data_IF_079157249252
#
_entry.id   IF_079157249252
#
_cell.length_a   1.000
_cell.length_b   1.000
_cell.length_c   1.000
_cell.angle_alpha   90.00
_cell.angle_beta   90.00
_cell.angle_gamma   90.00
#
_symmetry.space_group_name_H-M   'P 1'
#
loop_
_entity.id
_entity.type
_entity.pdbx_description
1 polymer ?
#
# COMPACT_ATOMS: atom_id res chain seq x y z
N UNK A 1 -16.03 29.65 -9.66
CA UNK A 1 -15.34 28.34 -9.93
C UNK A 1 -16.27 27.28 -9.23
N UNK A 2 -16.68 26.15 -10.04
CA UNK A 2 -17.88 25.19 -9.39
C UNK A 2 -16.93 24.22 -8.92
N UNK A 3 -17.16 24.43 -7.55
CA UNK A 3 -15.75 23.48 -6.65
C UNK A 3 -15.83 21.96 -7.20
N UNK A 4 -14.85 21.23 -6.98
CA UNK A 4 -14.62 19.98 -7.72
C UNK A 4 -15.42 18.82 -6.52
N UNK A 5 -15.50 19.43 -5.26
CA UNK A 5 -15.86 18.33 -4.40
C UNK A 5 -17.54 18.59 -3.62
N UNK A 6 -18.15 17.82 -3.71
CA UNK A 6 -19.04 18.40 -2.28
C UNK A 6 -18.54 17.94 -1.56
N UNK A 7 -19.44 18.73 0.26
CA UNK A 7 -19.49 18.73 1.12
C UNK A 7 -19.41 17.68 1.43
N UNK A 8 -18.46 16.53 2.46
CA UNK A 8 -18.86 15.29 3.48
C UNK A 8 -19.58 15.67 4.27
N UNK A 9 -20.71 14.56 4.35
CA UNK A 9 -21.91 14.65 5.37
C UNK A 9 -21.69 13.70 6.34
N UNK A 10 -21.63 13.65 7.60
CA UNK A 10 -21.06 13.03 8.56
C UNK A 10 -20.30 12.36 8.60
N UNK A 11 -20.09 11.11 8.53
CA UNK A 11 -18.55 10.35 8.82
C UNK A 11 -18.11 10.13 7.15
N UNK A 12 -18.26 10.95 5.87
CA UNK A 12 -18.12 10.52 5.10
C UNK A 12 -16.44 10.30 4.82
N UNK A 13 -15.94 9.45 3.99
CA UNK A 13 -14.42 9.97 3.17
C UNK A 13 -14.99 9.66 1.95
N UNK A 14 -13.80 10.37 1.39
CA UNK A 14 -13.97 10.21 -0.21
C UNK A 14 -12.98 9.53 -0.80
N UNK A 15 -13.53 8.64 -1.91
CA UNK A 15 -12.20 7.45 -2.17
C UNK A 15 -12.47 8.08 -4.07
N UNK A 16 -11.55 7.87 -4.89
CA UNK A 16 -11.34 7.57 -5.89
C UNK A 16 -11.83 6.16 -6.92
N UNK A 17 -12.13 6.22 -7.93
CA UNK A 17 -11.97 4.97 -8.77
C UNK A 17 -11.39 5.46 -10.06
N UNK A 18 -10.29 4.82 -10.36
CA UNK A 18 -9.38 4.95 -11.16
C UNK A 18 -9.90 4.32 -13.14
N UNK A 19 -10.19 5.07 -13.91
CA UNK A 19 -10.80 4.64 -15.15
C UNK A 19 -9.41 3.70 -16.19
N UNK A 20 -10.17 2.77 -16.66
CA UNK A 20 -9.54 2.39 -17.55
C UNK A 20 -9.03 2.66 -18.52
N UNK A 21 -7.52 2.57 -18.98
CA UNK A 21 -6.88 3.21 -20.03
C UNK A 21 -5.51 3.31 -20.62
N UNK A 22 -5.02 3.15 -21.51
CA UNK A 22 -3.81 2.63 -21.68
C UNK A 22 -2.75 3.84 -20.96
N UNK A 23 -1.33 3.23 -21.14
CA UNK A 23 -0.26 3.59 -20.76
C UNK A 23 -0.24 5.26 -20.85
N UNK A 24 -0.31 5.54 -21.79
CA UNK A 24 -0.05 7.17 -22.62
C UNK A 24 -1.66 7.83 -22.24
N UNK A 25 -2.81 7.39 -21.89
CA UNK A 25 -3.83 8.09 -22.10
C UNK A 25 -4.21 8.33 -20.76
N UNK A 26 -4.30 10.11 -20.76
CA UNK A 26 -4.53 11.14 -19.56
C UNK A 26 -5.53 10.06 -18.15
N UNK A 27 -4.79 9.98 -17.16
CA UNK A 27 -5.27 9.71 -16.10
C UNK A 27 -6.80 10.27 -15.30
N UNK A 28 -8.00 9.17 -15.47
CA UNK A 28 -8.85 9.45 -14.89
C UNK A 28 -9.67 9.46 -13.99
N UNK A 29 -10.24 9.88 -12.76
CA UNK A 29 -10.67 9.30 -11.39
C UNK A 29 -11.98 10.06 -11.42
N UNK A 30 -12.80 8.75 -10.80
CA UNK A 30 -14.32 9.35 -10.31
C UNK A 30 -14.55 9.24 -8.75
N UNK A 31 -15.03 10.55 -8.31
CA UNK A 31 -14.84 10.77 -6.81
C UNK A 31 -16.15 9.79 -6.32
N UNK A 32 -15.42 9.02 -5.50
CA UNK A 32 -16.49 8.52 -4.71
C UNK A 32 -16.68 8.60 -3.16
N UNK A 33 -17.87 8.84 -2.96
CA UNK A 33 -18.00 9.20 -1.04
C UNK A 33 -18.73 8.05 -0.44
N UNK A 34 -18.40 7.58 0.11
CA UNK A 34 -18.70 6.52 1.76
C UNK A 34 -18.25 6.80 2.50
N UNK A 35 -19.63 6.70 3.76
CA UNK A 35 -18.69 6.60 5.17
C UNK A 35 -17.85 4.89 5.71
N UNK A 36 -17.02 5.22 6.12
CA UNK A 36 -15.96 4.11 6.79
C UNK A 36 -17.29 2.90 8.04
N UNK A 37 -17.13 1.71 7.21
CA UNK A 37 -18.19 1.12 8.51
C UNK A 37 -17.19 1.17 10.07
N UNK A 38 -18.37 1.54 10.64
CA UNK A 38 -17.94 2.06 12.12
C UNK A 38 -17.24 1.06 13.29
N UNK A 39 -16.00 0.15 12.79
CA UNK A 39 -15.07 -0.35 13.44
C UNK A 39 -14.10 0.17 14.18
N UNK A 40 -14.16 0.31 15.14
CA UNK A 40 -13.50 0.64 16.43
C UNK A 40 -13.03 -1.34 16.48
N UNK A 41 -12.28 -1.88 15.91
CA UNK A 41 -11.95 -2.91 16.34
C UNK A 41 -9.92 -2.71 15.64
N UNK A 42 -9.99 -2.60 17.16
CA UNK A 42 -8.12 -2.63 17.31
C UNK A 42 -7.48 -3.61 16.82
N UNK A 43 -6.57 -3.85 16.63
CA UNK A 43 -5.85 -5.04 15.38
C UNK A 43 -5.76 -6.05 16.04
N UNK A 44 -5.76 -5.63 17.62
CA UNK A 44 -5.48 -6.68 18.88
C UNK A 44 -6.86 -7.52 19.21
N UNK A 45 -7.75 -6.46 18.87
CA UNK A 45 -9.23 -7.13 19.82
C UNK A 45 -10.02 -8.50 17.80
N UNK A 46 -9.52 -7.79 16.91
CA UNK A 46 -9.54 -8.57 15.89
C UNK A 46 -9.09 -9.92 15.48
N UNK A 47 -7.78 -9.75 16.18
CA UNK A 47 -7.02 -11.07 16.32
C UNK A 47 -7.51 -12.32 17.49
N UNK A 48 -8.26 -11.42 18.51
CA UNK A 48 -8.67 -11.80 19.82
C UNK A 48 -9.94 -12.33 19.13
N UNK A 49 -10.96 -11.79 18.47
CA UNK A 49 -12.16 -12.98 18.30
C UNK A 49 -11.90 -13.69 17.11
N UNK A 50 -10.90 -14.02 16.57
CA UNK A 50 -10.48 -14.95 15.75
C UNK A 50 -9.92 -16.35 16.49
N UNK A 51 -9.47 -15.81 17.40
CA UNK A 51 -8.71 -17.22 18.63
C UNK A 51 -10.14 -17.36 19.81
N UNK A 52 -10.62 -16.63 19.77
CA UNK A 52 -11.78 -16.90 20.61
C UNK A 52 -13.19 -17.81 19.81
N UNK A 53 -13.03 -17.79 18.46
CA UNK A 53 -13.94 -18.27 18.36
C UNK A 53 -13.87 -20.13 17.57
N UNK A 54 -12.96 -20.38 18.58
CA UNK A 54 -12.87 -21.92 17.97
C UNK A 54 -13.62 -22.82 19.33
N UNK A 55 -14.61 -22.51 19.68
CA UNK A 55 -15.55 -23.38 20.45
C UNK A 55 -16.73 -22.94 20.20
N UNK A 56 -17.40 -23.78 19.74
CA UNK A 56 -18.91 -23.97 19.64
C UNK A 56 -19.82 -23.06 18.54
N UNK A 57 -20.62 -23.11 17.52
CA UNK A 57 -21.31 -23.04 16.37
C UNK A 57 -22.82 -22.81 16.88
N UNK A 58 -22.84 -22.06 17.29
CA UNK A 58 -24.65 -21.23 17.42
C UNK A 58 -25.13 -20.95 16.72
N UNK A 59 -26.15 -20.82 15.21
CA UNK A 59 -26.64 -19.91 14.43
C UNK A 59 -27.57 -19.13 15.07
N UNK A 60 -26.46 -17.88 15.29
CA UNK A 60 -27.38 -16.65 15.46
C UNK A 60 -26.19 -16.10 13.52
N UNK A 61 -27.41 -15.05 13.58
CA UNK A 61 -27.23 -14.39 12.28
C UNK A 61 -25.89 -13.21 12.78
N UNK A 62 -24.98 -13.46 12.22
CA UNK A 62 -24.16 -12.26 12.54
C UNK A 62 -24.19 -11.93 10.74
N UNK A 63 -24.46 -10.45 10.46
CA UNK A 63 -24.30 -10.15 9.22
C UNK A 63 -22.30 -10.32 9.34
N UNK A 64 -22.02 -10.56 8.18
CA UNK A 64 -20.58 -10.31 7.60
C UNK A 64 -20.30 -8.97 8.08
N UNK A 65 -18.70 -8.98 8.68
CA UNK A 65 -18.51 -7.46 9.04
C UNK A 65 -18.04 -7.22 7.84
N UNK A 66 -18.64 -6.35 7.10
CA UNK A 66 -18.09 -5.62 5.80
C UNK A 66 -17.13 -5.57 5.82
N UNK A 67 -16.19 -5.69 5.27
CA UNK A 67 -14.09 -5.65 5.27
C UNK A 67 -14.63 -4.45 4.53
N UNK A 68 -13.85 -2.89 4.69
CA UNK A 68 -13.42 -2.38 4.08
C UNK A 68 -12.75 -2.59 2.49
N UNK A 69 -14.00 -2.39 1.50
CA UNK A 69 -13.24 -2.77 0.05
C UNK A 69 -12.30 -1.25 -0.58
N UNK A 70 -11.21 -1.00 0.14
CA UNK A 70 -10.38 0.10 -0.40
C UNK A 70 -9.34 -0.40 -0.38
N UNK A 71 -8.50 0.19 -1.38
CA UNK A 71 -6.95 0.15 -1.17
C UNK A 71 -6.57 1.84 -0.70
N UNK A 72 -5.48 2.35 0.06
CA UNK A 72 -4.94 3.44 0.20
C UNK A 72 -3.40 3.56 -0.13
N UNK A 73 -2.84 4.58 -0.82
CA UNK A 73 -1.70 4.56 -1.47
C UNK A 73 -1.11 5.84 0.02
N UNK A 74 -0.02 4.77 0.16
CA UNK A 74 1.14 6.19 0.43
C UNK A 74 2.30 6.16 -0.19
N UNK A 75 2.68 7.48 -0.53
CA UNK A 75 3.48 7.88 -1.30
C UNK A 75 4.16 8.84 -0.92
N UNK A 76 5.48 9.44 -1.38
CA UNK A 76 6.00 11.05 -1.11
C UNK A 76 5.65 11.58 -1.83
N UNK A 77 5.11 12.75 -1.43
CA UNK A 77 4.55 13.95 -2.39
C UNK A 77 5.71 14.38 -3.37
N UNK A 78 6.81 14.17 -3.46
CA UNK A 78 7.66 15.02 -4.52
C UNK A 78 7.52 16.60 -4.55
N UNK A 79 8.13 16.75 -5.77
CA UNK A 79 8.88 18.16 -6.33
C UNK A 79 7.14 18.86 -6.30
N UNK A 80 6.85 19.91 -5.73
CA UNK A 80 5.32 20.49 -5.73
C UNK A 80 5.46 21.59 -7.32
N UNK A 81 6.64 21.78 -7.85
CA UNK A 81 6.60 22.73 -8.98
C UNK A 81 6.26 21.63 -9.95
N UNK A 82 6.51 20.17 -9.98
CA UNK A 82 6.78 19.31 -11.48
C UNK A 82 5.42 19.02 -11.16
N UNK A 83 4.62 19.08 -11.96
CA UNK A 83 3.04 18.50 -11.77
C UNK A 83 1.92 18.07 -13.47
N UNK A 84 1.66 16.98 -13.49
CA UNK A 84 0.79 16.75 -14.57
C UNK A 84 -0.45 16.88 -14.40
N UNK A 85 -1.39 16.77 -15.01
CA UNK A 85 -2.65 17.32 -15.05
C UNK A 85 -3.28 15.49 -15.32
N UNK A 86 -4.76 15.37 -14.18
CA UNK A 86 -5.28 14.87 -14.49
C UNK A 86 -6.81 14.89 -14.36
N UNK A 87 -7.72 13.85 -14.79
CA UNK A 87 -9.37 14.70 -15.07
C UNK A 87 -10.03 13.92 -13.63
N UNK A 88 -10.34 14.99 -12.49
CA UNK A 88 -11.21 14.03 -11.59
C UNK A 88 -12.75 14.44 -11.79
N UNK A 89 -13.82 13.38 -11.75
CA UNK A 89 -14.47 13.87 -12.10
C UNK A 89 -15.34 15.16 -12.98
N UNK A 90 -14.62 14.59 -13.71
CA UNK A 90 -14.45 15.29 -15.38
C UNK A 90 -13.80 17.01 -15.27
N UNK A 91 -13.25 16.75 -14.42
CA UNK A 91 -12.42 18.63 -14.16
C UNK A 91 -11.14 18.36 -14.30
N UNK A 92 -10.42 19.09 -14.92
CA UNK A 92 -8.73 18.96 -14.79
C UNK A 92 -8.15 19.43 -13.27
N UNK A 93 -6.95 18.52 -12.87
CA UNK A 93 -6.28 18.60 -11.84
C UNK A 93 -5.20 18.47 -11.74
N UNK A 94 -4.45 19.66 -11.25
CA UNK A 94 -2.75 19.68 -11.26
C UNK A 94 -2.65 18.61 -10.23
N UNK A 95 -1.55 17.78 -10.50
CA UNK A 95 -1.00 17.36 -8.80
C UNK A 95 0.50 16.46 -9.26
N UNK A 96 1.43 16.43 -8.20
CA UNK A 96 3.03 16.06 -8.97
C UNK A 96 2.92 14.98 -9.67
N UNK A 97 4.43 15.20 -10.61
CA UNK A 97 4.57 14.02 -11.14
C UNK A 97 4.54 12.63 -10.82
N UNK A 98 4.84 12.44 -9.38
CA UNK A 98 4.88 11.18 -8.52
C UNK A 98 3.85 10.65 -8.14
N UNK A 99 3.14 11.50 -8.01
CA UNK A 99 1.60 11.40 -7.22
C UNK A 99 0.86 10.35 -8.96
N UNK A 100 1.13 10.85 -10.40
CA UNK A 100 0.54 10.74 -11.45
C UNK A 100 0.97 9.23 -11.99
N UNK A 101 2.53 9.45 -12.16
CA UNK A 101 3.08 7.72 -11.86
C UNK A 101 2.42 6.79 -11.22
N UNK A 102 2.57 7.12 -9.73
CA UNK A 102 2.04 6.02 -9.08
C UNK A 102 0.80 5.53 -9.64
N UNK A 103 0.00 6.85 -9.72
CA UNK A 103 -1.57 6.41 -10.79
C UNK A 103 -2.18 5.45 -11.67
N UNK A 104 -0.59 5.79 -12.69
CA UNK A 104 -0.50 4.87 -14.00
C UNK A 104 -0.67 3.54 -13.43
N UNK A 105 0.27 2.90 -12.56
CA UNK A 105 1.08 1.80 -12.24
C UNK A 105 -0.20 1.53 -11.65
N UNK A 106 -1.16 2.30 -10.40
CA UNK A 106 -1.97 1.75 -10.19
C UNK A 106 -2.93 0.95 -11.32
N UNK A 107 -3.36 1.99 -12.34
CA UNK A 107 -4.10 1.76 -13.89
C UNK A 107 -3.58 0.13 -14.00
N UNK A 108 -2.07 0.06 -14.37
CA UNK A 108 -1.70 -0.64 -15.25
C UNK A 108 -2.05 -2.38 -14.12
N UNK A 109 -2.08 -1.97 -12.96
CA UNK A 109 -2.25 -3.39 -11.59
C UNK A 109 -3.86 -3.33 -11.84
N UNK A 110 -4.67 -2.63 -11.82
CA UNK A 110 -5.96 -3.11 -12.06
C UNK A 110 -6.13 -3.93 -13.03
N UNK A 111 -5.72 -3.41 -14.46
CA UNK A 111 -5.55 -3.98 -15.60
C UNK A 111 -5.10 -5.36 -15.52
N UNK A 112 -4.21 -6.02 -15.11
CA UNK A 112 -3.78 -7.12 -14.82
C UNK A 112 -3.33 -7.40 -13.54
N UNK A 113 -5.07 -8.07 -12.96
CA UNK A 113 -4.75 -8.67 -11.49
C UNK A 113 -4.04 -9.40 -11.23
N UNK A 114 -3.61 -10.41 -12.45
CA UNK A 114 -2.33 -11.80 -11.94
C UNK A 114 -0.99 -11.21 -11.40
N UNK A 115 -1.20 -10.09 -11.75
CA UNK A 115 0.19 -9.09 -11.55
C UNK A 115 0.29 -7.99 -9.97
N UNK A 116 -1.04 -8.20 -9.57
CA UNK A 116 -1.72 -7.22 -8.09
C UNK A 116 -2.21 -8.14 -6.63
N UNK A 117 -1.72 -7.17 -5.84
CA UNK A 117 -2.36 -8.15 -4.66
C UNK A 117 -3.88 -8.59 -4.94
N UNK A 118 -4.42 -9.64 -4.33
CA UNK A 118 -6.20 -10.22 -4.66
C UNK A 118 -6.54 -9.15 -4.63
N UNK A 119 -6.57 -8.10 -3.75
CA UNK A 119 -7.69 -6.88 -3.59
C UNK A 119 -7.83 -6.29 -4.84
N UNK A 120 -7.08 -6.25 -5.88
CA UNK A 120 -7.30 -5.66 -7.20
C UNK A 120 -8.36 -6.75 -8.18
N UNK A 121 -8.50 -7.99 -7.80
CA UNK A 121 -9.10 -8.81 -9.00
C UNK A 121 -10.45 -8.20 -8.84
N UNK A 122 -11.38 -7.71 -8.19
CA UNK A 122 -12.30 -6.84 -8.64
C UNK A 122 -11.83 -5.23 -9.30
N UNK A 123 -12.83 -5.18 -10.64
CA UNK A 123 -12.67 -3.92 -11.64
C UNK A 123 -13.37 -2.85 -10.54
N UNK A 124 -14.03 -2.93 -9.63
CA UNK A 124 -14.52 -1.89 -8.59
C UNK A 124 -13.74 -1.38 -7.34
N UNK A 125 -12.50 -1.42 -7.57
CA UNK A 125 -11.47 -0.68 -6.50
C UNK A 125 -11.73 0.51 -6.43
N UNK A 126 -11.99 0.79 -4.89
CA UNK A 126 -12.01 2.35 -4.53
C UNK A 126 -10.27 2.37 -3.96
N UNK A 127 -9.99 3.48 -4.32
CA UNK A 127 -8.76 4.30 -3.87
C UNK A 127 -8.71 5.24 -2.86
N UNK A 128 -8.36 5.34 -1.55
CA UNK A 128 -7.74 6.93 -0.98
C UNK A 128 -6.56 7.13 -1.41
N UNK A 129 -6.52 8.10 -1.85
CA UNK A 129 -5.06 8.95 -1.82
C UNK A 129 -5.61 10.27 -1.17
N UNK A 130 -4.58 10.66 -0.37
CA UNK A 130 -4.62 12.20 0.43
C UNK A 130 -5.01 12.91 -0.40
N UNK A 131 -4.48 13.60 -1.23
CA UNK A 131 -4.28 14.35 -2.41
C UNK A 131 -5.51 14.58 -2.87
N UNK A 132 -6.23 13.93 -3.33
CA UNK A 132 -7.41 13.78 -4.24
C UNK A 132 -8.94 13.28 -3.00
N UNK A 133 -8.74 12.70 -2.27
CA UNK A 133 -9.45 12.31 -1.65
C UNK A 133 -10.08 13.28 -0.62
N UNK A 134 -9.20 14.33 0.35
CA UNK A 134 -9.40 15.19 0.99
C UNK A 134 -8.88 16.93 -0.08
N UNK A 135 -9.90 17.90 0.24
CA UNK A 135 -10.08 18.94 -0.36
C UNK A 135 -8.89 19.99 -0.15
N UNK A 136 -7.79 19.71 -0.86
CA UNK A 136 -6.27 20.36 0.05
C UNK A 136 -6.85 21.96 0.19
N UNK A 137 -7.69 22.21 -0.50
CA UNK A 137 -7.71 23.79 -0.50
C UNK A 137 -8.87 24.62 1.11
N UNK A 138 -9.60 23.40 1.25
CA UNK A 138 -10.41 23.62 2.77
C UNK A 138 -10.07 22.95 3.87
N UNK A 139 -9.52 24.17 4.39
CA UNK A 139 -8.91 24.53 5.65
C UNK A 139 -9.50 23.26 6.93
N UNK A 140 -10.97 24.05 6.62
CA UNK A 140 -11.86 23.51 7.78
C UNK A 140 -12.07 21.44 7.50
N UNK A 141 -12.10 21.21 6.11
CA UNK A 141 -12.27 19.41 5.81
C UNK A 141 -10.77 19.13 6.35
N UNK A 142 -9.43 19.67 6.01
CA UNK A 142 -8.31 19.31 6.52
C UNK A 142 -8.51 19.16 8.17
N UNK A 143 -8.34 19.94 8.92
CA UNK A 143 -8.82 19.74 10.52
C UNK A 143 -9.61 18.83 10.38
N UNK A 144 -10.59 18.39 9.81
CA UNK A 144 -11.32 17.29 10.38
C UNK A 144 -10.57 15.60 9.98
N UNK A 145 -10.25 15.68 8.57
CA UNK A 145 -9.62 14.70 7.96
C UNK A 145 -8.51 14.07 8.31
N UNK A 146 -7.28 15.04 8.69
CA UNK A 146 -6.33 14.33 9.06
C UNK A 146 -6.33 13.90 10.63
N UNK A 147 -6.57 13.82 11.25
CA UNK A 147 -6.98 13.33 12.21
C UNK A 147 -7.05 11.75 11.83
N UNK A 148 -8.48 11.65 11.06
CA UNK A 148 -8.71 10.77 10.35
C UNK A 148 -8.10 9.72 9.91
N UNK A 149 -6.87 10.12 9.03
CA UNK A 149 -5.78 9.48 9.02
C UNK A 149 -5.85 8.48 9.18
N UNK A 150 -5.42 7.65 10.58
CA UNK A 150 -4.73 6.70 11.10
C UNK A 150 -6.05 6.03 10.80
N UNK A 151 -7.49 6.17 11.52
CA UNK A 151 -8.46 4.74 10.67
C UNK A 151 -8.73 4.69 9.52
N UNK A 152 -8.21 5.76 8.63
CA UNK A 152 -8.79 5.39 7.09
C UNK A 152 -7.22 4.33 6.73
N UNK A 153 -5.97 4.55 7.28
CA UNK A 153 -4.94 3.60 7.04
C UNK A 153 -5.04 2.43 7.52
N UNK A 154 -5.75 1.92 8.48
CA UNK A 154 -6.08 0.67 9.49
C UNK A 154 -7.25 0.17 8.99
N UNK A 155 -8.22 0.84 8.45
CA UNK A 155 -9.34 0.50 7.93
C UNK A 155 -8.89 -0.53 6.33
N UNK A 156 -8.13 0.43 5.46
CA UNK A 156 -8.26 -0.36 4.17
C UNK A 156 -7.40 -1.94 4.24
N UNK A 157 -7.99 -2.50 3.09
CA UNK A 157 -8.02 -3.89 2.56
C UNK A 157 -6.30 -4.29 2.42
N UNK A 158 -5.80 -2.85 1.60
CA UNK A 158 -3.94 -3.29 1.47
C UNK A 158 -3.98 -1.94 1.52
N UNK A 159 -2.41 -1.28 2.12
CA UNK A 159 -2.17 0.24 2.04
C UNK A 159 -0.64 -0.42 1.28
N UNK A 160 -0.75 0.32 -0.17
CA UNK A 160 0.44 0.26 -1.06
C UNK A 160 1.22 1.49 -0.97
N UNK A 161 2.31 1.07 -0.54
CA UNK A 161 3.55 2.38 -0.77
C UNK A 161 3.89 2.21 -1.89
N UNK A 162 4.20 3.51 -2.61
CA UNK A 162 4.48 3.57 -3.79
C UNK A 162 5.65 4.37 -3.92
N UNK A 163 7.23 3.76 -3.88
CA UNK A 163 8.24 3.62 -3.75
C UNK A 163 9.06 4.38 -5.29
N UNK A 164 8.37 4.82 -6.10
CA UNK A 164 8.76 5.82 -7.33
C UNK A 164 8.85 4.48 -8.44
N UNK A 165 9.10 5.28 -9.63
CA UNK A 165 9.73 4.50 -10.67
C UNK A 165 10.68 3.66 -10.58
N UNK A 166 10.97 2.26 -11.21
CA UNK A 166 12.30 2.08 -11.36
C UNK A 166 13.69 2.67 -12.48
N UNK A 167 14.62 3.08 -11.94
CA UNK A 167 15.84 3.32 -12.85
C UNK A 167 16.86 2.25 -13.60
N UNK A 168 17.93 2.23 -13.79
CA UNK A 168 18.45 1.65 -14.00
C UNK A 168 18.92 -0.24 -13.34
N UNK A 169 18.13 -0.22 -11.92
CA UNK A 169 18.12 -1.43 -11.23
C UNK A 169 16.53 -2.12 -11.31
N UNK A 170 15.96 -1.55 -12.47
CA UNK A 170 14.65 -2.46 -12.77
C UNK A 170 14.89 -3.98 -12.46
N UNK A 171 15.73 -4.56 -13.38
CA UNK A 171 15.67 -6.00 -13.33
C UNK A 171 15.90 -6.55 -11.49
N UNK A 172 16.81 -6.02 -11.37
CA UNK A 172 17.19 -6.75 -9.72
C UNK A 172 15.91 -6.05 -8.89
N UNK A 173 15.19 -4.97 -8.79
CA UNK A 173 14.19 -4.99 -7.93
C UNK A 173 13.16 -5.86 -8.49
N UNK A 174 12.72 -6.07 -9.78
CA UNK A 174 11.81 -7.15 -10.31
C UNK A 174 12.42 -8.55 -9.41
N UNK A 175 13.53 -9.30 -9.63
CA UNK A 175 13.99 -10.19 -9.27
C UNK A 175 13.68 -10.22 -7.83
N UNK A 176 14.09 -9.57 -6.93
CA UNK A 176 13.81 -9.14 -5.34
C UNK A 176 12.09 -9.23 -5.26
N UNK A 177 11.29 -8.20 -5.70
CA UNK A 177 10.49 -8.72 -5.14
C UNK A 177 9.58 -9.74 -5.65
N UNK A 178 9.85 -10.55 -6.88
CA UNK A 178 9.57 -11.58 -7.66
C UNK A 178 10.15 -13.00 -6.22
N UNK A 179 11.24 -12.94 -6.07
CA UNK A 179 11.13 -13.96 -4.93
C UNK A 179 11.09 -13.35 -3.34
N UNK A 180 10.71 -12.75 -3.27
CA UNK A 180 9.60 -12.15 -2.12
C UNK A 180 8.13 -12.87 -1.92
N UNK A 181 7.56 -12.79 -2.97
CA UNK A 181 6.18 -13.17 -3.08
C UNK A 181 6.65 -14.89 -3.35
N UNK A 182 7.40 -15.67 -4.00
CA UNK A 182 7.23 -16.90 -4.19
C UNK A 182 7.77 -17.52 -2.63
N UNK A 183 8.83 -16.90 -1.79
CA UNK A 183 8.99 -17.23 -0.37
C UNK A 183 7.81 -17.31 0.27
N UNK A 184 6.83 -16.62 0.54
CA UNK A 184 5.91 -16.49 1.22
C UNK A 184 4.96 -16.45 0.40
N UNK A 185 4.51 -17.25 -0.44
CA UNK A 185 3.07 -17.86 -1.17
C UNK A 185 2.12 -18.00 -0.07
N UNK A 186 2.50 -18.79 1.33
CA UNK A 186 1.52 -18.80 2.33
C UNK A 186 0.82 -17.93 3.04
N UNK A 187 -0.23 -17.26 2.46
CA UNK A 187 -1.05 -15.82 2.78
C UNK A 187 -1.40 -16.42 4.32
N UNK A 188 -1.47 -16.98 5.05
CA UNK A 188 -1.95 -17.46 6.29
C UNK A 188 -1.01 -17.71 7.61
N UNK A 189 0.32 -18.02 7.09
CA UNK A 189 1.07 -18.11 8.59
C UNK A 189 1.45 -16.41 9.21
N UNK A 190 1.33 -16.13 9.95
CA UNK A 190 1.63 -15.21 11.28
C UNK A 190 2.89 -14.92 11.46
N UNK A 191 3.77 -15.97 11.07
CA UNK A 191 5.44 -16.00 10.89
C UNK A 191 5.96 -16.39 9.68
N UNK A 192 6.11 -15.41 9.47
CA UNK A 192 7.04 -15.48 7.94
C UNK A 192 8.37 -16.37 8.28
N UNK A 193 8.60 -17.02 9.07
CA UNK A 193 9.67 -17.65 9.26
C UNK A 193 10.18 -18.70 7.85
N UNK A 194 10.91 -17.85 7.46
CA UNK A 194 11.87 -18.50 6.10
C UNK A 194 12.07 -19.96 6.19
N UNK A 195 11.90 -21.53 5.83
CA UNK A 195 12.62 -22.75 5.96
C UNK A 195 13.36 -22.71 5.60
N UNK A 196 14.26 -24.06 5.61
CA UNK A 196 15.46 -24.12 5.29
C UNK A 196 15.64 -24.29 3.32
N UNK A 197 14.97 -24.79 2.97
CA UNK A 197 14.65 -24.54 1.62
C UNK A 197 14.58 -23.21 0.89
N UNK A 198 13.71 -22.59 1.47
CA UNK A 198 14.14 -21.56 1.01
C UNK A 198 15.04 -20.69 1.49
N UNK A 199 15.81 -20.71 2.44
CA UNK A 199 17.20 -19.83 3.06
C UNK A 199 18.04 -20.65 2.11
N UNK A 200 18.13 -22.20 1.52
CA UNK A 200 18.91 -22.31 0.58
C UNK A 200 18.73 -21.38 -0.72
N UNK A 201 17.75 -21.50 -1.26
CA UNK A 201 17.42 -20.40 -2.00
C UNK A 201 18.07 -19.03 -2.19
N UNK A 202 18.01 -19.03 -1.04
CA UNK A 202 18.61 -17.36 -0.76
C UNK A 202 19.83 -17.37 -0.69
N UNK A 203 20.75 -18.70 -0.55
CA UNK A 203 22.46 -18.74 -0.30
C UNK A 203 22.83 -18.83 -1.96
N UNK A 204 22.11 -19.55 -2.54
CA UNK A 204 22.51 -19.73 -4.06
C UNK A 204 22.84 -18.95 -5.18
N UNK A 205 21.74 -17.34 -5.03
CA UNK A 205 22.37 -16.47 -5.50
C UNK A 205 22.98 -15.27 -5.05
N UNK A 206 24.34 -14.97 -5.56
CA UNK A 206 24.73 -13.73 -5.05
C UNK A 206 24.10 -12.74 -3.93
N UNK A 207 24.66 -13.00 -2.96
CA UNK A 207 23.75 -12.61 -1.67
C UNK A 207 23.86 -11.21 -1.81
N UNK A 208 25.32 -10.67 -2.00
CA UNK A 208 25.95 -9.28 -1.79
C UNK A 208 25.26 -8.42 -2.93
N UNK A 209 24.41 -9.07 -4.03
CA UNK A 209 23.70 -7.96 -5.34
C UNK A 209 22.46 -8.13 -4.53
N UNK A 210 21.65 -9.06 -3.74
CA UNK A 210 20.31 -8.44 -3.24
C UNK A 210 20.43 -7.36 -2.26
N UNK A 211 21.50 -7.92 -1.39
CA UNK A 211 21.94 -6.91 0.26
C UNK A 211 21.60 -5.65 -1.05
N UNK A 212 22.59 -5.53 -1.60
CA UNK A 212 22.21 -4.51 -2.22
C UNK A 212 21.70 -3.83 -2.76
N UNK A 213 20.73 -4.53 -3.31
CA UNK A 213 19.46 -4.21 -4.06
C UNK A 213 18.56 -3.70 -2.85
N UNK A 214 17.97 -4.23 -1.42
CA UNK A 214 17.51 -4.08 -0.71
C UNK A 214 18.06 -2.81 0.01
N UNK A 215 19.18 -2.45 0.06
CA UNK A 215 19.87 -1.36 0.47
C UNK A 215 19.38 0.03 -0.23
N UNK A 216 19.33 0.06 -1.35
CA UNK A 216 19.23 0.94 -2.65
C UNK A 216 17.67 1.22 -2.25
N UNK A 217 16.86 0.20 -2.26
CA UNK A 217 15.27 0.05 -2.20
C UNK A 217 15.00 0.91 -0.92
N UNK A 218 15.66 0.66 0.37
CA UNK A 218 15.35 1.11 1.42
C UNK A 218 16.15 2.65 1.75
N UNK A 219 16.68 3.49 0.47
CA UNK A 219 17.23 4.31 0.74
C UNK A 219 16.15 5.66 -0.48
N UNK A 220 15.14 4.76 -0.64
CA UNK A 220 13.98 5.96 -1.46
C UNK A 220 13.51 6.47 -0.47
N UNK A 221 12.97 7.71 -0.65
CA UNK A 221 12.60 9.15 -0.31
C UNK A 221 11.71 8.46 0.79
N UNK A 222 10.67 7.55 0.39
CA UNK A 222 9.37 7.20 0.89
C UNK A 222 10.00 6.31 2.44
N UNK A 223 10.99 5.60 2.69
CA UNK A 223 11.83 5.40 3.90
C UNK A 223 12.05 6.16 4.67
N UNK A 224 12.17 7.91 4.24
CA UNK A 224 12.41 8.72 5.55
C UNK A 224 11.24 9.50 5.84
N UNK A 225 10.12 9.02 5.39
CA UNK A 225 8.85 9.66 5.60
C UNK A 225 8.33 9.39 7.28
N UNK A 226 8.50 10.22 8.38
CA UNK A 226 7.64 10.34 9.81
C UNK A 226 6.63 9.59 10.21
N UNK A 227 5.63 9.96 8.60
CA UNK A 227 4.37 9.38 8.86
C UNK A 227 4.10 7.75 8.00
N UNK A 228 5.42 6.91 7.86
CA UNK A 228 5.11 6.00 7.21
C UNK A 228 4.22 4.91 8.53
N UNK A 229 4.51 5.08 9.96
CA UNK A 229 4.33 4.64 11.32
C UNK A 229 3.02 4.82 11.45
N UNK A 230 1.69 5.77 10.37
CA UNK A 230 0.75 5.66 10.30
C UNK A 230 0.20 4.80 9.50
N UNK A 231 0.56 5.15 8.79
CA UNK A 231 0.43 4.31 6.70
C UNK A 231 0.58 3.12 7.08
N UNK A 232 1.88 2.29 7.61
CA UNK A 232 2.20 1.25 7.79
C UNK A 232 1.75 0.23 8.97
N UNK A 233 2.69 0.93 10.19
CA UNK A 233 2.23 -0.36 10.90
C UNK A 233 0.77 -0.56 11.19
N UNK A 234 0.41 0.22 10.97
CA UNK A 234 -1.23 0.09 11.31
C UNK A 234 -2.33 -0.53 9.94
N UNK A 235 -1.72 -0.83 9.11
CA UNK A 235 -2.00 -1.57 8.26
C UNK A 235 -2.50 -3.25 7.97
N UNK A 236 -3.52 -3.60 7.89
CA UNK A 236 -3.42 -4.80 8.24
C UNK A 236 -2.51 -5.49 7.12
N UNK A 237 -2.26 -5.26 5.86
CA UNK A 237 -1.72 -5.69 4.61
C UNK A 237 -0.92 -4.50 3.69
N UNK A 238 0.41 -4.04 4.45
CA UNK A 238 1.23 -3.74 3.76
C UNK A 238 1.82 -4.18 2.74
N UNK A 239 1.69 -3.70 1.04
CA UNK A 239 2.44 -3.92 0.36
C UNK A 239 3.55 -2.66 -0.18
N UNK A 240 4.50 -3.23 -1.18
CA UNK A 240 5.27 -2.39 -1.68
C UNK A 240 5.76 -2.20 -2.58
N UNK A 241 5.06 -1.39 -3.52
CA UNK A 241 5.07 -0.95 -5.17
C UNK A 241 6.06 -0.08 -5.48
N UNK A 242 7.51 -0.37 -6.46
CA UNK A 242 8.57 -0.27 -6.89
C UNK A 242 8.50 -0.20 -8.44
N UNK A 243 7.94 0.78 -8.89
CA UNK A 243 8.09 0.34 -10.84
C UNK A 243 6.76 -0.17 -11.11
N UNK A 244 6.95 -0.93 -11.93
CA UNK A 244 5.85 -1.97 -12.10
C UNK A 244 5.80 -3.20 -11.21
N UNK A 245 6.69 -3.45 -10.24
CA UNK A 245 6.74 -4.71 -9.52
C UNK A 245 6.27 -4.28 -7.89
N UNK A 246 5.65 -5.07 -7.32
CA UNK A 246 4.96 -4.91 -5.98
C UNK A 246 5.11 -6.71 -4.98
N UNK A 247 5.58 -6.37 -3.93
CA UNK A 247 5.17 -7.83 -3.33
C UNK A 247 4.38 -7.02 -1.83
N UNK A 248 4.49 -7.82 -0.83
CA UNK A 248 3.66 -7.98 0.71
C UNK A 248 5.05 -7.27 1.58
N UNK A 249 4.68 -6.21 1.92
CA UNK A 249 5.93 -5.57 3.02
C UNK A 249 6.44 -6.77 3.77
N UNK A 250 5.99 -8.03 4.49
CA UNK A 250 6.25 -8.35 5.31
C UNK A 250 7.12 -9.59 4.79
N UNK A 251 6.90 -9.68 3.07
CA UNK A 251 7.29 -10.97 3.05
C UNK A 251 9.29 -10.18 2.37
N UNK A 252 9.42 -8.97 2.12
CA UNK A 252 10.18 -8.61 2.28
C UNK A 252 11.29 -7.87 3.25
N UNK A 253 10.14 -7.93 4.49
CA UNK A 253 11.16 -8.51 5.56
C UNK A 253 11.56 -9.63 6.08
N UNK A 254 10.48 -10.71 5.62
CA UNK A 254 11.20 -11.80 5.65
C UNK A 254 12.51 -12.37 4.91
N UNK A 255 12.63 -11.85 3.59
CA UNK A 255 13.70 -11.91 2.66
C UNK A 255 15.14 -11.20 3.34
N UNK A 256 15.01 -10.11 3.71
CA UNK A 256 15.96 -9.35 4.29
C UNK A 256 16.71 -9.90 5.94
N UNK A 257 15.28 -10.93 6.88
CA UNK A 257 15.75 -11.54 7.90
C UNK A 257 16.69 -12.73 7.64
N UNK A 258 16.35 -13.30 6.48
CA UNK A 258 17.02 -14.70 6.08
C UNK A 258 17.82 -14.36 5.27
N UNK A 259 18.47 -13.26 4.93
CA UNK A 259 19.64 -12.47 4.06
C UNK A 259 20.48 -12.08 5.60
N UNK A 260 19.92 -12.21 6.55
CA UNK A 260 21.00 -11.20 7.58
C UNK A 260 21.29 -13.07 8.49
N UNK A 261 20.15 -13.78 8.83
CA UNK A 261 20.64 -15.12 9.32
C UNK A 261 21.57 -15.33 8.50
N UNK A 262 21.74 -15.76 7.55
CA UNK A 262 22.94 -16.64 6.33
C UNK A 262 24.03 -15.92 6.45
N UNK A 263 24.34 -14.74 6.81
CA UNK A 263 25.39 -13.83 6.17
C UNK A 263 26.04 -13.16 7.73
N UNK A 264 25.84 -13.49 8.54
CA UNK A 264 26.03 -13.01 10.11
C UNK A 264 26.31 -11.56 9.84
N UNK A 265 25.85 -10.61 9.08
CA UNK A 265 25.97 -9.38 9.14
C UNK A 265 25.74 -8.22 10.30
N UNK A 266 25.99 -7.58 10.81
CA UNK A 266 25.57 -6.72 12.41
C UNK A 266 24.26 -5.94 11.87
N UNK A 267 23.43 -5.55 12.56
CA UNK A 267 22.23 -5.32 12.27
C UNK A 267 22.62 -3.72 11.78
N UNK A 268 22.00 -2.70 10.83
CA UNK A 268 22.49 -1.88 10.52
C UNK A 268 22.06 -0.39 11.21
N UNK A 269 21.23 -1.04 12.55
CA UNK A 269 20.72 -0.12 13.29
C UNK A 269 21.37 0.29 14.28
N UNK A 270 22.46 -0.70 14.69
CA UNK A 270 23.16 -1.04 15.93
C UNK A 270 24.83 0.45 15.41
N UNK A 271 24.41 1.86 15.55
CA UNK A 271 25.23 2.72 15.44
C UNK A 271 26.08 2.38 16.48
N UNK A 272 27.72 1.66 16.31
CA UNK A 272 28.36 1.65 17.29
C UNK A 272 29.00 3.15 17.76
N UNK A 273 29.27 3.09 18.94
CA UNK A 273 29.76 4.14 19.60
C UNK A 273 30.87 4.06 19.81
#
# INVERSE_FOLDING_TARGET
MISIYRPLVGDEVRFIRIQPGAWTDPIRCDLVYQSLPNTRVDPVDAWLSDISSSTTVTPGISNPIEKPTYVALSYVWGDASVTEELMLNGKPVQKTANLIAGLRQLRVLLENPSRAPKTFDNHDVMFWIDALCIDQDNVEEKSMQVPRMGTIYSSAAVVVAWLGENGAEDEKIRDLMSLANTLCSRENSPQYELDDTMLKTLGSDRPSDMVLTLQHLCQRPWFDRVWIVQEMVRSRRPALLAGSYWCHYLHLEAVWIGIYKLHSCQPWFVRSS
#
